data_IF_833221498390
#
_entry.id   IF_833221498390
#
_cell.length_a   1.000
_cell.length_b   1.000
_cell.length_c   1.000
_cell.angle_alpha   90.00
_cell.angle_beta   90.00
_cell.angle_gamma   90.00
#
_symmetry.space_group_name_H-M   'P 1'
#
loop_
_entity.id
_entity.type
_entity.pdbx_description
1 polymer ?
#
# COMPACT_ATOMS: atom_id res chain seq x y z
N UNK A 1 0.23 -6.77 -24.68
CA UNK A 1 -0.21 -5.27 -24.65
C UNK A 1 1.02 -4.47 -24.61
N UNK A 2 1.45 -3.08 -25.46
CA UNK A 2 2.66 -2.72 -24.84
C UNK A 2 2.63 -1.99 -23.67
N UNK A 3 4.09 -1.75 -23.52
CA UNK A 3 3.97 -1.53 -21.97
C UNK A 3 3.40 0.03 -21.40
N UNK A 4 3.29 1.20 -22.73
CA UNK A 4 2.65 2.24 -22.56
C UNK A 4 1.32 2.33 -22.06
N UNK A 5 0.63 1.32 -23.12
CA UNK A 5 -1.15 1.24 -22.85
C UNK A 5 -1.78 0.24 -21.56
N UNK A 6 -0.19 -0.26 -20.79
CA UNK A 6 -0.67 -0.69 -19.62
C UNK A 6 -0.49 -0.14 -18.47
N UNK A 7 0.68 0.69 -18.58
CA UNK A 7 0.96 1.68 -17.20
C UNK A 7 0.20 2.80 -17.38
N UNK A 8 -0.93 2.96 -18.81
CA UNK A 8 -1.97 4.08 -18.70
C UNK A 8 -3.21 3.71 -17.76
N UNK A 9 -3.28 2.92 -18.50
CA UNK A 9 -5.04 1.54 -18.32
C UNK A 9 -4.75 1.53 -16.79
N UNK A 10 -3.29 1.40 -15.68
CA UNK A 10 -2.83 0.91 -14.64
C UNK A 10 -3.57 1.98 -13.74
N UNK A 11 -2.83 3.24 -14.21
CA UNK A 11 -2.81 4.18 -13.13
C UNK A 11 -4.09 5.00 -13.77
N UNK A 12 -4.91 5.28 -14.78
CA UNK A 12 -6.81 5.22 -14.52
C UNK A 12 -7.01 4.45 -12.97
N UNK A 13 -6.84 3.01 -13.55
CA UNK A 13 -7.72 1.96 -12.59
C UNK A 13 -7.34 2.53 -11.02
N UNK A 14 -6.19 2.81 -10.84
CA UNK A 14 -5.47 3.02 -9.36
C UNK A 14 -6.68 4.16 -8.92
N UNK A 15 -6.43 5.27 -9.47
CA UNK A 15 -7.06 6.40 -9.41
C UNK A 15 -8.58 6.17 -9.30
N UNK A 16 -9.60 5.16 -9.83
CA UNK A 16 -10.52 4.91 -9.68
C UNK A 16 -10.64 4.39 -8.15
N UNK A 17 -9.77 3.64 -7.66
CA UNK A 17 -10.59 3.19 -6.80
C UNK A 17 -9.61 3.93 -5.44
N UNK A 18 -9.90 4.81 -5.33
CA UNK A 18 -8.90 6.06 -4.84
C UNK A 18 -7.58 6.18 -4.38
N UNK A 19 -6.83 5.59 -5.23
CA UNK A 19 -5.25 5.76 -4.65
C UNK A 19 -4.88 7.09 -5.46
N UNK A 20 -5.34 8.16 -4.85
CA UNK A 20 -5.12 9.06 -6.44
C UNK A 20 -3.58 10.20 -5.87
N UNK A 21 -2.69 9.31 -4.95
CA UNK A 21 -1.38 9.87 -4.99
C UNK A 21 -0.20 9.08 -5.36
N UNK A 22 -0.50 8.37 -6.62
CA UNK A 22 -0.19 7.01 -7.16
C UNK A 22 0.08 7.15 -8.58
N UNK A 23 1.59 7.37 -8.78
CA UNK A 23 1.51 7.17 -10.64
C UNK A 23 2.59 6.26 -10.70
N UNK A 24 2.40 5.80 -11.49
CA UNK A 24 3.28 4.62 -12.26
C UNK A 24 3.77 4.90 -13.28
N UNK A 25 4.85 4.51 -13.96
CA UNK A 25 5.53 4.66 -15.12
C UNK A 25 6.50 3.96 -15.50
N UNK A 26 6.11 2.44 -15.30
CA UNK A 26 6.89 0.87 -15.24
C UNK A 26 5.69 0.25 -14.98
N UNK A 27 6.09 -1.04 -15.58
CA UNK A 27 4.93 -2.11 -14.12
C UNK A 27 5.90 -3.01 -13.21
N UNK A 28 7.11 -2.90 -13.54
CA UNK A 28 8.07 -3.15 -12.73
C UNK A 28 8.83 -2.84 -11.49
N UNK A 29 8.59 -1.78 -11.02
CA UNK A 29 8.65 -0.80 -10.22
C UNK A 29 10.14 -0.43 -9.88
N UNK A 30 10.75 -0.60 -11.32
CA UNK A 30 12.31 0.01 -11.28
C UNK A 30 12.64 1.81 -11.03
N UNK A 31 13.26 1.87 -10.67
CA UNK A 31 13.15 3.55 -10.05
C UNK A 31 13.06 4.03 -11.47
N UNK A 32 12.25 5.19 -11.36
CA UNK A 32 11.95 6.11 -12.94
C UNK A 32 11.22 7.06 -12.58
N UNK A 33 11.78 8.48 -12.89
CA UNK A 33 11.29 9.51 -12.55
C UNK A 33 9.89 9.99 -12.61
N UNK A 34 9.20 10.21 -11.61
CA UNK A 34 7.68 10.12 -11.35
C UNK A 34 7.00 8.77 -11.21
N UNK A 35 7.95 8.14 -10.83
CA UNK A 35 7.26 6.63 -10.48
C UNK A 35 6.94 6.70 -8.58
N UNK A 36 5.72 7.24 -8.27
CA UNK A 36 5.39 7.59 -6.37
C UNK A 36 4.13 6.69 -6.37
N UNK A 37 4.34 6.32 -4.99
CA UNK A 37 2.91 6.19 -4.55
C UNK A 37 2.96 6.65 -2.84
N UNK A 38 1.80 6.32 -2.62
CA UNK A 38 2.28 6.59 -0.83
C UNK A 38 1.72 4.89 0.30
N UNK A 39 2.29 5.33 1.51
CA UNK A 39 1.67 4.17 1.99
C UNK A 39 0.03 3.66 2.27
N UNK A 40 -1.01 4.71 2.37
CA UNK A 40 -2.33 4.48 2.35
C UNK A 40 -2.70 4.38 0.87
N UNK A 41 -1.94 4.50 0.11
CA UNK A 41 -2.31 4.04 -1.46
C UNK A 41 -2.16 2.69 -1.55
N UNK A 42 -0.75 1.93 -1.12
CA UNK A 42 -0.95 1.04 -1.24
C UNK A 42 -1.55 -0.13 -0.38
N UNK A 43 -2.06 0.51 0.90
CA UNK A 43 -2.81 -0.55 1.58
C UNK A 43 -4.23 -0.26 0.77
N UNK A 44 -4.38 0.56 0.24
CA UNK A 44 -6.03 0.88 -0.64
C UNK A 44 -5.97 -0.08 -2.09
N UNK A 45 -4.93 -0.25 -2.53
CA UNK A 45 -4.54 -0.69 -3.77
C UNK A 45 -4.65 -2.73 -3.32
N UNK A 46 -3.88 -2.63 -1.92
CA UNK A 46 -3.87 -4.04 -1.47
C UNK A 46 -5.53 -4.72 -1.05
N UNK A 47 -6.07 -3.65 -0.22
CA UNK A 47 -7.53 -4.05 0.39
C UNK A 47 -8.21 -3.93 -0.98
N UNK A 48 -8.10 -3.58 -1.85
CA UNK A 48 -9.35 -3.46 -3.33
C UNK A 48 -8.89 -4.91 -4.08
N UNK A 49 -7.51 -5.52 -4.17
CA UNK A 49 -7.00 -6.75 -4.65
C UNK A 49 -7.61 -7.54 -3.55
N UNK A 50 -7.22 -7.83 -1.95
CA UNK A 50 -7.92 -8.81 -1.32
C UNK A 50 -9.65 -9.29 -1.55
N UNK A 51 -10.39 -7.95 -1.32
CA UNK A 51 -11.78 -8.11 -1.83
C UNK A 51 -11.95 -8.52 -2.96
N UNK A 52 -12.10 -8.18 -4.16
CA UNK A 52 -12.48 -8.01 -5.73
C UNK A 52 -11.54 -8.91 -6.45
N UNK A 53 -10.38 -9.50 -6.33
CA UNK A 53 -9.50 -10.36 -6.76
C UNK A 53 -8.75 -11.57 -6.74
N UNK A 54 -9.50 -12.70 -6.38
CA UNK A 54 -9.19 -14.00 -5.71
C UNK A 54 -7.76 -13.99 -6.32
N UNK A 55 -7.45 -13.96 -7.61
CA UNK A 55 -6.15 -14.50 -8.21
C UNK A 55 -5.00 -13.53 -7.01
N UNK A 56 -5.34 -12.42 -6.86
CA UNK A 56 -4.71 -11.54 -5.88
C UNK A 56 -4.06 -12.07 -4.81
N UNK A 57 -5.26 -12.78 -3.91
CA UNK A 57 -4.74 -12.67 -2.65
C UNK A 57 -4.05 -14.46 -2.53
N UNK A 58 -4.20 -15.08 -4.11
CA UNK A 58 -3.27 -16.71 -4.33
C UNK A 58 -2.31 -15.87 -4.30
N UNK A 59 -2.11 -14.96 -5.48
CA UNK A 59 -0.20 -14.92 -5.82
C UNK A 59 0.46 -14.11 -4.28
N UNK A 60 -0.14 -13.15 -3.53
CA UNK A 60 0.45 -12.76 -2.42
C UNK A 60 1.14 -13.48 -1.38
N UNK A 61 -0.45 -14.73 -1.34
CA UNK A 61 0.02 -15.92 -0.38
C UNK A 61 1.06 -16.95 -1.02
N UNK A 62 1.30 -16.66 -2.29
CA UNK A 62 2.18 -18.04 -2.88
C UNK A 62 3.77 -17.86 -2.19
N UNK A 63 3.92 -19.02 -1.23
CA UNK A 63 5.34 -19.67 -0.92
C UNK A 63 5.92 -19.71 -1.79
N UNK A 64 5.39 -20.84 -2.76
CA UNK A 64 6.61 -21.48 -4.06
C UNK A 64 5.38 -21.13 -5.69
N UNK A 65 6.59 -21.19 -6.54
CA UNK A 65 6.23 -21.38 -7.94
C UNK A 65 6.93 -22.43 -8.93
N UNK A 66 6.80 -23.02 -9.60
CA UNK A 66 6.88 -23.82 -10.03
C UNK A 66 5.97 -23.99 -11.97
N UNK A 67 6.88 -23.65 -12.67
CA UNK A 67 6.61 -23.42 -13.93
C UNK A 67 7.77 -22.94 -15.21
N UNK A 68 7.57 -23.47 -16.13
CA UNK A 68 8.37 -22.86 -17.24
C UNK A 68 9.66 -22.97 -17.22
N UNK A 69 10.15 -24.47 -16.56
CA UNK A 69 11.20 -24.85 -16.15
C UNK A 69 12.10 -23.65 -15.13
N UNK A 70 11.28 -23.12 -14.31
CA UNK A 70 12.04 -22.15 -13.31
C UNK A 70 11.02 -22.58 -11.96
N UNK A 71 12.27 -22.40 -10.79
CA UNK A 71 11.27 -22.86 -9.41
C UNK A 71 11.86 -21.71 -8.31
N UNK A 72 10.73 -21.04 -8.06
CA UNK A 72 10.44 -19.34 -7.23
C UNK A 72 10.43 -19.76 -5.68
N UNK A 73 11.04 -19.48 -4.93
CA UNK A 73 10.47 -19.25 -3.45
C UNK A 73 10.20 -17.97 -3.69
N UNK A 74 9.62 -17.56 -2.52
CA UNK A 74 9.09 -16.26 -1.90
C UNK A 74 10.49 -15.73 -1.19
N UNK A 75 10.40 -14.29 -1.39
CA UNK A 75 11.28 -13.59 -0.88
C UNK A 75 11.00 -13.27 0.62
N UNK A 76 9.44 -13.18 1.35
CA UNK A 76 8.81 -12.60 2.32
C UNK A 76 9.15 -13.68 3.34
N UNK A 77 10.38 -13.71 4.76
CA UNK A 77 10.51 -13.72 5.62
C UNK A 77 9.41 -14.35 6.70
N UNK A 78 8.59 -13.55 6.30
CA UNK A 78 7.64 -13.90 7.40
C UNK A 78 6.26 -15.16 7.02
N UNK A 79 6.69 -15.79 5.77
CA UNK A 79 6.20 -16.84 5.15
C UNK A 79 6.54 -18.22 6.24
N UNK A 80 5.58 -18.67 6.37
CA UNK A 80 5.44 -19.71 7.40
C UNK A 80 6.13 -19.33 9.15
N UNK A 81 6.24 -17.89 9.31
CA UNK A 81 6.91 -17.10 10.65
C UNK A 81 6.31 -16.25 11.25
N UNK A 82 5.11 -15.57 10.93
CA UNK A 82 4.25 -14.46 11.53
C UNK A 82 2.32 -15.49 11.48
N UNK A 83 2.24 -15.78 12.43
CA UNK A 83 0.64 -16.58 13.11
C UNK A 83 -0.40 -15.25 12.23
N UNK A 84 -1.26 -15.97 10.97
CA UNK A 84 -2.16 -15.74 10.24
C UNK A 84 -1.75 -14.87 9.47
N UNK A 85 -0.59 -14.70 8.71
CA UNK A 85 -0.33 -14.01 7.45
C UNK A 85 -0.82 -15.29 6.58
N UNK A 86 -0.99 -13.97 5.67
CA UNK A 86 -1.74 -14.27 4.09
C UNK A 86 -0.94 -14.37 3.33
N UNK A 87 0.13 -13.01 3.20
CA UNK A 87 0.75 -13.01 2.36
C UNK A 87 1.06 -11.44 2.39
N UNK A 88 1.82 -10.96 1.21
CA UNK A 88 2.15 -9.69 1.67
C UNK A 88 3.68 -9.44 -0.07
N UNK A 89 4.38 -8.58 -0.18
CA UNK A 89 5.29 -8.16 -1.08
C UNK A 89 6.49 -7.31 -0.35
N UNK A 90 7.62 -8.04 -0.87
CA UNK A 90 9.02 -7.20 -0.53
C UNK A 90 9.44 -6.05 -1.36
N UNK A 91 9.48 -5.09 -1.35
CA UNK A 91 10.33 -4.05 -2.43
C UNK A 91 11.93 -3.59 -2.09
N UNK A 92 12.79 -3.64 -3.00
CA UNK A 92 13.65 -2.63 -2.58
C UNK A 92 14.42 -2.28 -4.13
N UNK A 93 15.12 -0.85 -3.58
CA UNK A 93 15.60 0.01 -4.84
C UNK A 93 16.28 0.50 -4.06
N UNK A 94 16.91 1.42 -4.65
CA UNK A 94 18.22 2.49 -4.20
C UNK A 94 17.40 3.89 -3.67
N UNK A 95 16.43 4.21 -4.28
CA UNK A 95 15.67 5.07 -4.07
C UNK A 95 14.74 5.24 -3.38
N UNK A 96 14.06 4.03 -2.71
CA UNK A 96 13.02 3.53 -2.22
C UNK A 96 13.13 3.37 -1.15
N UNK A 97 14.18 2.62 -1.06
CA UNK A 97 15.13 1.76 0.36
C UNK A 97 14.16 0.30 0.76
N UNK A 98 14.22 -0.11 1.98
CA UNK A 98 13.71 -1.26 2.27
C UNK A 98 11.86 -0.82 2.96
N UNK A 99 11.31 -1.64 1.58
CA UNK A 99 9.66 -1.60 1.51
C UNK A 99 9.38 -2.84 1.97
N UNK A 100 8.53 -2.57 2.56
CA UNK A 100 7.09 -4.29 2.52
C UNK A 100 5.81 -4.09 2.88
N UNK A 101 4.81 -4.54 2.15
CA UNK A 101 3.89 -4.93 2.66
C UNK A 101 3.06 -6.29 3.23
N UNK A 102 2.62 -6.22 4.40
CA UNK A 102 2.23 -7.64 4.75
C UNK A 102 0.60 -7.34 5.07
N UNK A 103 0.00 -8.69 5.00
CA UNK A 103 -1.45 -8.80 5.31
C UNK A 103 -1.36 -10.33 6.32
N UNK A 104 -2.19 -9.95 7.52
CA UNK A 104 -2.30 -10.73 8.25
C UNK A 104 -3.97 -10.91 8.62
N UNK A 105 -3.84 -11.84 8.81
CA UNK A 105 -5.80 -12.14 9.47
C UNK A 105 -5.39 -13.29 10.79
N UNK A 106 -6.63 -12.84 11.63
CA UNK A 106 -7.29 -13.49 12.64
C UNK A 106 -8.32 -13.06 13.35
N UNK A 107 -8.58 -14.07 13.62
CA UNK A 107 -9.98 -13.87 14.23
C UNK A 107 -11.22 -12.65 13.93
N UNK A 108 -11.34 -13.53 12.50
CA UNK A 108 -11.62 -12.39 11.08
C UNK A 108 -11.55 -11.35 10.94
N UNK A 109 -10.36 -10.65 11.71
CA UNK A 109 -9.70 -9.63 11.45
C UNK A 109 -8.69 -9.78 10.38
N UNK A 110 -8.72 -8.38 9.30
CA UNK A 110 -7.68 -8.87 8.37
C UNK A 110 -7.03 -6.97 9.04
N UNK A 111 -5.28 -7.48 8.81
CA UNK A 111 -4.62 -6.01 9.09
C UNK A 111 -3.84 -6.14 7.77
N UNK A 112 -3.56 -4.87 7.00
CA UNK A 112 -2.56 -4.25 6.19
C UNK A 112 -1.86 -3.95 6.68
N UNK A 113 -0.63 -4.34 6.90
CA UNK A 113 1.03 -2.93 6.95
C UNK A 113 1.49 -2.91 5.91
N UNK A 114 2.28 -1.81 5.88
CA UNK A 114 2.43 -0.59 4.67
C UNK A 114 3.73 0.14 5.54
N UNK A 115 5.09 -0.56 5.43
CA UNK A 115 6.08 0.14 5.49
C UNK A 115 7.07 0.48 4.23
N UNK A 116 7.54 1.51 4.20
CA UNK A 116 8.18 2.64 3.01
C UNK A 116 9.77 3.26 3.40
N UNK A 117 11.07 2.75 3.19
CA UNK A 117 11.87 3.51 3.40
C UNK A 117 12.62 3.20 4.40
N UNK A 118 12.25 2.17 4.91
CA UNK A 118 13.20 1.38 5.75
C UNK A 118 14.34 1.09 5.88
N UNK A 119 15.42 0.54 7.07
CA UNK A 119 16.79 -0.12 6.60
C UNK A 119 16.63 -1.49 6.67
N UNK A 120 17.65 -2.01 6.27
CA UNK A 120 18.52 -3.08 6.07
C UNK A 120 17.71 -4.52 7.45
N UNK A 121 18.43 -3.68 8.62
CA UNK A 121 18.04 -4.17 9.63
C UNK A 121 16.86 -4.24 10.28
N UNK A 122 16.00 -3.61 10.17
CA UNK A 122 14.69 -2.88 10.78
C UNK A 122 13.29 -3.49 10.11
N UNK A 123 13.33 -3.37 8.69
CA UNK A 123 12.24 -3.58 7.89
C UNK A 123 11.31 -4.97 8.23
N UNK A 124 11.63 -5.98 8.79
CA UNK A 124 10.74 -7.17 9.15
C UNK A 124 10.57 -6.69 10.78
N UNK A 125 11.27 -6.31 11.69
CA UNK A 125 10.81 -5.85 12.93
C UNK A 125 9.64 -4.85 13.00
N UNK A 126 9.93 -3.75 11.90
CA UNK A 126 9.18 -2.39 12.36
C UNK A 126 7.47 -3.09 11.38
N UNK A 127 7.58 -3.93 10.65
CA UNK A 127 6.26 -4.89 9.99
C UNK A 127 5.49 -5.57 11.15
N UNK A 128 6.36 -6.47 12.01
CA UNK A 128 5.94 -7.16 12.89
C UNK A 128 5.30 -6.17 14.20
N UNK A 129 6.19 -4.92 14.45
CA UNK A 129 5.65 -4.57 15.59
C UNK A 129 4.42 -3.66 14.85
N UNK A 130 3.82 -3.08 13.76
CA UNK A 130 3.08 -2.36 12.67
C UNK A 130 2.00 -3.70 13.07
N UNK A 131 1.42 -4.60 12.86
CA UNK A 131 1.00 -5.90 12.30
C UNK A 131 0.53 -6.06 13.80
N UNK A 132 1.12 -6.75 14.61
CA UNK A 132 1.11 -6.63 15.99
C UNK A 132 0.31 -5.79 17.10
N UNK A 133 0.83 -4.48 16.79
CA UNK A 133 0.25 -3.15 17.14
C UNK A 133 -1.32 -3.20 16.40
N UNK A 134 -1.37 -3.37 15.37
CA UNK A 134 -2.70 -3.58 14.43
C UNK A 134 -3.80 -4.25 15.11
N UNK A 135 -2.88 -5.60 15.78
CA UNK A 135 -4.13 -6.67 15.93
C UNK A 135 -4.40 -6.27 17.87
N UNK A 136 -3.58 -5.55 18.51
CA UNK A 136 -3.43 -5.10 20.08
C UNK A 136 -4.40 -4.00 20.08
N UNK A 137 -4.73 -3.45 19.01
CA UNK A 137 -5.73 -1.94 18.78
C UNK A 137 -7.11 -2.48 18.62
N UNK A 138 -8.11 -2.00 19.84
CA UNK A 138 -9.41 -2.50 19.37
C UNK A 138 -10.18 -2.12 17.97
N UNK A 139 -10.64 -2.84 17.91
CA UNK A 139 -11.70 -2.28 16.74
C UNK A 139 -12.73 -0.73 17.43
N UNK A 140 -12.66 0.05 16.32
CA UNK A 140 -13.35 1.33 17.33
C UNK A 140 -14.91 0.77 16.86
N UNK A 141 -16.05 1.24 18.03
CA UNK A 141 -17.11 1.07 17.27
C UNK A 141 -17.90 1.26 16.03
N UNK A 142 -18.04 0.40 15.03
CA UNK A 142 -18.90 0.88 13.92
C UNK A 142 -19.18 2.19 13.77
N UNK A 143 -18.28 2.87 13.14
CA UNK A 143 -18.80 4.87 13.15
C UNK A 143 -20.38 4.86 12.91
N UNK A 144 -20.87 5.21 13.45
CA UNK A 144 -22.79 5.40 13.18
C UNK A 144 -22.66 5.81 12.24
N UNK A 145 -22.81 5.47 10.83
CA UNK A 145 -23.46 6.18 9.35
C UNK A 145 -23.43 7.66 10.07
N UNK A 146 -22.55 8.52 9.67
CA UNK A 146 -22.75 10.14 9.63
C UNK A 146 -24.55 10.61 9.49
N UNK A 147 -24.71 10.87 10.48
CA UNK A 147 -26.50 10.97 10.10
C UNK A 147 -26.35 12.58 9.19
N UNK A 148 -27.40 12.39 8.09
CA UNK A 148 -27.47 13.21 7.30
C UNK A 148 -27.82 14.91 7.96
N UNK A 149 -26.05 15.65 7.82
CA UNK A 149 -26.35 17.10 8.62
C UNK A 149 -27.91 17.56 7.95
N UNK A 150 -28.66 17.58 8.94
CA UNK A 150 -30.39 18.27 8.48
C UNK A 150 -29.72 19.65 8.69
N UNK A 151 -29.46 19.95 7.66
CA UNK A 151 -29.07 21.64 6.92
C UNK A 151 -30.08 22.56 8.09
N UNK A 152 -30.17 23.21 9.08
CA UNK A 152 -30.99 24.22 10.12
C UNK A 152 -31.11 24.92 8.77
N UNK A 153 -32.14 25.19 8.17
CA UNK A 153 -32.91 26.23 7.72
C UNK A 153 -33.72 27.27 8.30
N UNK A 154 -32.07 27.79 9.13
CA UNK A 154 -32.30 29.37 10.04
C UNK A 154 -31.83 30.39 8.82
N UNK A 155 -33.42 30.51 8.17
CA UNK A 155 -33.36 32.06 7.28
C UNK A 155 -34.82 33.28 8.26
N UNK A 156 -33.81 33.58 9.60
CA UNK A 156 -33.99 34.81 9.90
C UNK A 156 -33.03 35.64 10.96
N UNK A 157 -33.01 36.89 10.25
CA UNK A 157 -32.54 37.74 11.56
C UNK A 157 -31.04 38.09 11.35
N UNK A 158 -30.73 39.04 10.86
CA UNK A 158 -29.67 40.32 11.02
C UNK A 158 -28.32 40.08 12.49
N UNK A 159 -27.25 40.03 12.72
CA UNK A 159 -26.95 41.50 13.01
C UNK A 159 -24.92 40.60 13.80
N UNK A 160 -24.09 41.28 12.96
CA UNK A 160 -22.83 42.61 13.49
C UNK A 160 -21.86 41.88 14.65
N UNK A 161 -20.70 41.67 14.17
CA UNK A 161 -19.87 42.23 15.04
C UNK A 161 -18.86 41.31 15.60
N UNK A 162 -17.53 41.27 15.14
CA UNK A 162 -16.26 41.53 16.07
C UNK A 162 -15.52 39.80 16.36
N UNK A 163 -14.33 39.95 16.23
CA UNK A 163 -12.72 39.82 16.85
C UNK A 163 -12.68 38.46 16.95
N UNK A 164 -11.33 37.67 16.99
CA UNK A 164 -11.04 36.58 17.24
C UNK A 164 -10.11 35.39 16.73
N UNK A 165 -8.78 35.23 16.85
CA UNK A 165 -8.20 34.72 16.10
C UNK A 165 -8.25 32.66 16.78
N UNK A 166 -8.17 31.92 15.64
CA UNK A 166 -7.94 30.74 15.72
C UNK A 166 -6.52 30.07 15.38
N UNK A 167 -5.40 29.35 15.83
CA UNK A 167 -4.56 29.00 15.59
C UNK A 167 -4.31 27.28 14.90
N UNK A 168 -3.74 27.54 13.40
CA UNK A 168 -2.88 26.53 13.37
C UNK A 168 -2.13 25.85 13.88
N UNK A 169 -2.61 24.56 13.99
CA UNK A 169 -1.75 23.40 14.54
C UNK A 169 -1.27 22.59 13.00
N UNK A 170 -0.42 23.18 12.40
CA UNK A 170 0.34 21.64 11.65
C UNK A 170 1.64 21.15 12.15
N UNK A 171 1.03 19.90 12.40
CA UNK A 171 2.25 19.10 12.68
C UNK A 171 3.08 17.94 11.12
N UNK A 172 4.30 18.84 11.52
CA UNK A 172 4.70 19.22 10.01
C UNK A 172 5.61 17.72 9.33
N UNK A 173 5.99 18.02 7.94
CA UNK A 173 6.16 16.90 7.57
C UNK A 173 7.76 16.75 7.95
N UNK A 174 8.33 15.44 8.16
CA UNK A 174 9.79 15.41 8.26
C UNK A 174 10.21 15.30 7.00
N UNK A 175 11.57 16.33 6.79
CA UNK A 175 11.90 16.53 5.17
C UNK A 175 12.92 15.64 5.31
N UNK A 176 13.34 15.09 3.98
CA UNK A 176 14.44 14.18 3.55
C UNK A 176 15.43 14.43 3.83
N UNK A 177 16.12 13.50 4.72
CA UNK A 177 17.37 13.71 5.06
C UNK A 177 18.59 13.02 3.59
N UNK A 178 19.75 13.78 3.48
CA UNK A 178 20.57 13.52 2.00
C UNK A 178 21.31 12.33 1.98
N UNK A 179 21.21 12.00 1.02
CA UNK A 179 22.46 10.96 0.28
C UNK A 179 23.64 10.94 0.54
N UNK A 180 23.64 9.43 0.40
CA UNK A 180 25.47 9.07 0.52
C UNK A 180 25.89 8.09 -0.82
N UNK A 181 27.17 7.97 -1.02
CA UNK A 181 27.48 7.27 -2.42
C UNK A 181 27.92 5.75 -2.81
N UNK A 182 27.88 5.21 -3.81
CA UNK A 182 27.93 4.09 -4.12
C UNK A 182 28.67 2.61 -4.56
N UNK A 183 27.67 1.52 -3.54
CA UNK A 183 28.67 0.42 -3.90
C UNK A 183 28.09 -0.58 -2.67
N UNK A 184 26.85 -1.22 -3.68
CA UNK A 184 26.82 -2.75 -3.31
C UNK A 184 25.63 -3.29 -4.65
N UNK A 185 26.24 -4.20 -5.64
CA UNK A 185 25.15 -4.63 -6.79
C UNK A 185 24.90 -5.44 -6.06
N UNK A 186 23.52 -5.94 -6.90
CA UNK A 186 23.25 -7.57 -6.83
C UNK A 186 21.92 -7.62 -5.90
N UNK A 187 20.62 -7.09 -5.94
CA UNK A 187 19.61 -7.93 -6.67
C UNK A 187 18.63 -7.73 -6.47
N UNK A 188 17.74 -7.00 -7.83
CA UNK A 188 16.69 -6.17 -7.47
C UNK A 188 15.72 -6.80 -8.79
N UNK A 189 14.40 -6.91 -8.77
CA UNK A 189 13.05 -6.60 -9.73
C UNK A 189 12.23 -8.08 -8.93
N UNK A 190 11.38 -7.69 -8.31
CA UNK A 190 10.23 -8.59 -8.23
C UNK A 190 9.01 -7.97 -7.79
N UNK A 191 8.93 -7.00 -8.43
CA UNK A 191 7.51 -5.68 -8.33
C UNK A 191 6.33 -6.50 -9.40
N UNK A 192 7.22 -7.44 -10.28
CA UNK A 192 6.34 -7.34 -11.70
C UNK A 192 5.08 -8.11 -11.31
N UNK A 193 5.75 -9.06 -10.40
CA UNK A 193 4.35 -10.95 -10.51
C UNK A 193 3.35 -10.49 -9.91
N UNK A 194 2.61 -9.97 -9.04
CA UNK A 194 1.50 -9.61 -8.70
C UNK A 194 0.58 -8.77 -9.89
N UNK A 195 1.70 -7.76 -10.41
CA UNK A 195 1.21 -7.03 -11.77
C UNK A 195 0.34 -7.83 -13.06
N UNK A 196 1.51 -8.87 -12.97
CA UNK A 196 1.36 -9.95 -14.19
C UNK A 196 -0.38 -10.49 -13.85
N UNK A 197 -0.19 -10.92 -12.67
CA UNK A 197 -1.42 -12.04 -12.53
C UNK A 197 -2.74 -11.29 -12.32
N UNK A 198 -2.89 -10.01 -12.55
CA UNK A 198 -3.76 -9.28 -12.24
C UNK A 198 -4.23 -9.09 -13.68
N UNK A 199 -2.87 -9.04 -14.73
CA UNK A 199 -3.56 -8.94 -15.93
C UNK A 199 -4.25 -10.29 -16.47
N UNK A 200 -3.67 -11.30 -16.69
CA UNK A 200 -4.31 -12.93 -17.03
C UNK A 200 -5.79 -12.80 -16.31
N UNK A 201 -6.16 -12.67 -15.72
CA UNK A 201 -7.93 -11.92 -15.07
C UNK A 201 -8.47 -11.35 -15.70
N UNK A 202 -8.37 -9.86 -15.85
CA UNK A 202 -8.83 -8.98 -16.41
C UNK A 202 -8.96 -8.73 -18.31
N UNK A 203 -7.73 -9.73 -18.57
CA UNK A 203 -7.75 -10.01 -20.41
C UNK A 203 -9.06 -11.28 -20.84
N UNK A 204 -9.19 -12.19 -19.56
CA UNK A 204 -9.97 -13.01 -20.04
C UNK A 204 -11.71 -12.71 -19.85
N UNK A 205 -11.55 -11.92 -19.64
CA UNK A 205 -14.17 -11.02 -19.62
C UNK A 205 -13.16 -10.08 -20.83
#
# INVERSE_FOLDING_TARGET
ATVDPFVAYTNARIAEIGATNTHLVNPHGLDADGHVTTARDLATITRYGLASVPAFREAIGAISYKGDGHSLHTTNDFAGTYPGLVGGKTGITTNAGYCLIEVAQRDGRTIIAVLLGSTSESWYADARSLLDTGFATPLAPAAQPAQPHQVMSNTSGLAVSGAGAERVVTSGAVAAQKAHAPGVWAMMALVAIPCLLVIATILAR
#
